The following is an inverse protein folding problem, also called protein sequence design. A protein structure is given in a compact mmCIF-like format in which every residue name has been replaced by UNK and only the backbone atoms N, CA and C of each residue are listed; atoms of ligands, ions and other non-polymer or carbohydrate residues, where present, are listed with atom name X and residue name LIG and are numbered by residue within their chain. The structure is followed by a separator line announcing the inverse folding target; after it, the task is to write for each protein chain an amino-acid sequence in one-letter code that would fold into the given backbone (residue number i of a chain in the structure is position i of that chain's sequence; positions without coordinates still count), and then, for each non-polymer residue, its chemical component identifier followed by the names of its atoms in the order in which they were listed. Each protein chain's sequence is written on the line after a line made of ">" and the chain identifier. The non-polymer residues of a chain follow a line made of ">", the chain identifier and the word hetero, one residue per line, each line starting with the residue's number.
data_IF_557528516666
#
_entry.id   IF_557528516666
#
_cell.length_a   1.000
_cell.length_b   1.000
_cell.length_c   1.000
_cell.angle_alpha   90.00
_cell.angle_beta   90.00
_cell.angle_gamma   90.00
#
_symmetry.space_group_name_H-M   'P 1'
#
loop_
_entity.id
_entity.type
_entity.pdbx_description
1 polymer ?
#
# COMPACT_ATOMS: atom_id res chain seq x y z
N UNK A 1 31.15 -26.46 -19.37
CA UNK A 1 30.72 -26.58 -17.86
C UNK A 1 29.44 -27.95 -18.05
N UNK A 2 29.02 -28.20 -17.35
CA UNK A 2 27.87 -29.61 -16.71
C UNK A 2 27.19 -29.34 -16.06
N UNK A 3 25.73 -29.47 -15.44
CA UNK A 3 24.28 -28.99 -15.17
C UNK A 3 24.45 -29.21 -13.83
N UNK A 4 24.89 -30.17 -13.39
CA UNK A 4 25.64 -30.63 -11.55
C UNK A 4 26.08 -28.86 -11.12
N UNK A 5 27.15 -28.28 -12.09
CA UNK A 5 27.95 -27.37 -11.83
C UNK A 5 27.69 -26.11 -11.50
N UNK A 6 26.62 -25.65 -12.61
CA UNK A 6 25.62 -24.81 -12.40
C UNK A 6 24.62 -25.01 -11.18
N UNK A 7 24.23 -25.68 -10.95
CA UNK A 7 22.93 -25.82 -9.82
C UNK A 7 23.81 -25.63 -8.57
N UNK A 8 25.03 -26.72 -8.31
CA UNK A 8 25.76 -26.26 -7.14
C UNK A 8 26.27 -24.55 -7.44
N UNK A 9 26.80 -24.31 -7.96
CA UNK A 9 26.72 -22.66 -8.27
C UNK A 9 25.70 -22.24 -8.00
N UNK A 10 24.09 -21.86 -8.38
CA UNK A 10 22.86 -21.97 -7.85
C UNK A 10 22.68 -21.96 -6.22
N UNK A 11 23.12 -23.21 -5.75
CA UNK A 11 23.15 -23.42 -4.90
C UNK A 11 23.67 -22.84 -3.57
N UNK A 12 25.16 -22.77 -3.64
CA UNK A 12 26.17 -21.77 -3.23
C UNK A 12 25.98 -20.27 -2.87
N UNK A 13 25.05 -19.90 -3.66
CA UNK A 13 24.44 -18.38 -3.38
C UNK A 13 24.11 -18.07 -1.79
N UNK A 14 23.89 -16.81 -1.99
CA UNK A 14 23.33 -16.60 -0.23
C UNK A 14 21.12 -16.65 -0.76
N UNK A 15 21.12 -16.77 -2.06
CA UNK A 15 19.73 -16.45 -2.51
C UNK A 15 19.10 -18.32 -2.90
N UNK A 16 18.21 -18.48 -2.19
CA UNK A 16 17.51 -19.75 -2.64
C UNK A 16 17.00 -20.10 -4.29
N UNK A 17 17.67 -19.86 -4.91
CA UNK A 17 17.60 -19.44 -6.63
C UNK A 17 16.65 -20.76 -6.96
N UNK A 18 15.43 -20.71 -7.28
CA UNK A 18 14.58 -21.51 -7.71
C UNK A 18 14.56 -22.38 -9.13
N UNK A 19 15.50 -21.17 -10.10
CA UNK A 19 15.90 -21.70 -11.63
C UNK A 19 17.28 -21.68 -11.80
N UNK A 20 17.81 -22.08 -12.66
CA UNK A 20 19.27 -21.87 -13.37
C UNK A 20 19.02 -21.68 -14.81
N UNK A 21 20.14 -21.13 -15.50
CA UNK A 21 20.14 -20.79 -17.20
C UNK A 21 21.54 -21.54 -17.55
N UNK A 22 21.46 -21.99 -18.74
CA UNK A 22 22.78 -22.33 -19.05
C UNK A 22 23.06 -21.95 -20.73
N UNK A 23 23.89 -20.94 -21.00
CA UNK A 23 24.42 -20.28 -22.36
C UNK A 23 25.12 -20.72 -22.84
N UNK A 24 25.49 -20.95 -24.21
CA UNK A 24 26.16 -21.35 -25.13
C UNK A 24 27.09 -21.79 -24.80
N UNK A 25 27.11 -23.36 -23.88
CA UNK A 25 28.13 -24.36 -22.66
C UNK A 25 29.04 -23.81 -21.57
N UNK A 26 29.28 -22.92 -21.27
CA UNK A 26 29.75 -22.28 -20.52
C UNK A 26 29.29 -21.06 -19.76
N UNK A 27 27.78 -20.23 -19.76
CA UNK A 27 26.99 -19.25 -18.98
C UNK A 27 27.04 -19.78 -18.02
N UNK A 28 26.70 -19.77 -16.86
CA UNK A 28 25.51 -19.76 -15.82
C UNK A 28 25.10 -19.15 -15.30
N UNK A 29 23.96 -18.70 -14.79
CA UNK A 29 22.81 -17.73 -14.46
C UNK A 29 22.26 -18.39 -13.46
N UNK A 30 21.59 -17.42 -12.30
CA UNK A 30 20.37 -18.14 -11.24
C UNK A 30 19.47 -16.93 -11.39
N UNK A 31 18.28 -17.55 -11.28
CA UNK A 31 17.15 -16.61 -11.36
C UNK A 31 15.74 -17.08 -10.31
N UNK A 32 15.00 -16.35 -9.88
CA UNK A 32 13.68 -17.03 -9.03
C UNK A 32 12.31 -16.74 -9.82
N UNK A 33 12.85 -15.77 -10.80
CA UNK A 33 11.45 -14.94 -11.56
C UNK A 33 12.28 -15.10 -13.00
N UNK A 34 12.12 -16.30 -13.90
CA UNK A 34 12.32 -16.78 -15.08
C UNK A 34 11.15 -15.82 -16.08
N UNK A 35 11.68 -14.22 -16.30
CA UNK A 35 10.98 -13.38 -16.99
C UNK A 35 11.59 -12.46 -17.77
N UNK A 36 11.27 -12.73 -19.12
CA UNK A 36 11.85 -12.28 -20.96
C UNK A 36 13.06 -12.81 -21.15
N UNK A 37 13.79 -13.38 -20.78
CA UNK A 37 15.54 -13.63 -20.72
C UNK A 37 15.09 -14.54 -22.02
N UNK A 38 14.50 -15.52 -22.55
CA UNK A 38 14.61 -16.08 -23.40
C UNK A 38 13.71 -16.70 -24.52
N UNK A 39 12.97 -15.24 -24.79
CA UNK A 39 12.41 -14.74 -25.69
C UNK A 39 13.10 -14.72 -27.57
N UNK A 40 12.83 -16.04 -28.10
CA UNK A 40 13.51 -15.64 -29.41
C UNK A 40 13.34 -14.45 -30.23
N UNK A 41 14.40 -13.81 -30.46
CA UNK A 41 13.89 -12.71 -31.23
C UNK A 41 13.42 -13.43 -32.82
N UNK A 42 12.33 -13.00 -33.39
CA UNK A 42 11.75 -13.89 -34.33
C UNK A 42 11.00 -14.94 -34.57
N UNK A 43 10.21 -15.14 -35.36
CA UNK A 43 9.44 -16.64 -35.52
C UNK A 43 10.16 -17.60 -35.90
N UNK A 44 11.14 -17.83 -35.37
CA UNK A 44 12.38 -18.42 -35.78
C UNK A 44 12.80 -19.65 -34.45
N UNK A 45 11.88 -20.06 -33.93
CA UNK A 45 12.60 -20.86 -32.63
C UNK A 45 12.56 -22.23 -33.04
N UNK A 46 12.68 -22.19 -34.79
CA UNK A 46 13.71 -23.33 -35.27
C UNK A 46 14.78 -23.25 -35.90
N UNK A 47 15.38 -22.68 -35.61
CA UNK A 47 16.33 -22.14 -36.12
C UNK A 47 17.62 -22.49 -35.50
N UNK A 48 17.61 -22.26 -34.20
CA UNK A 48 18.42 -22.60 -33.05
C UNK A 48 17.95 -23.30 -31.66
N UNK A 49 18.28 -24.66 -31.83
CA UNK A 49 17.81 -25.24 -30.42
C UNK A 49 18.52 -25.29 -29.07
N UNK A 50 18.03 -25.21 -27.97
CA UNK A 50 18.88 -24.90 -27.20
C UNK A 50 19.55 -26.62 -26.74
N UNK A 51 20.34 -27.32 -27.63
CA UNK A 51 20.85 -28.47 -27.99
C UNK A 51 22.16 -28.90 -27.21
N UNK A 52 22.86 -28.00 -27.29
CA UNK A 52 24.44 -27.45 -27.32
C UNK A 52 24.99 -28.64 -26.11
N UNK A 53 25.91 -29.62 -26.45
CA UNK A 53 26.31 -30.50 -25.42
C UNK A 53 27.04 -29.87 -24.68
N UNK A 54 26.86 -30.15 -23.34
CA UNK A 54 27.52 -29.76 -22.41
C UNK A 54 29.43 -29.84 -22.43
N UNK A 55 30.22 -28.62 -22.53
CA UNK A 55 31.46 -29.43 -22.61
C UNK A 55 32.42 -29.88 -21.71
N UNK A 56 31.47 -30.09 -20.41
CA UNK A 56 32.24 -31.01 -19.60
C UNK A 56 31.15 -32.59 -19.21
N UNK A 57 29.89 -32.85 -19.88
CA UNK A 57 29.19 -33.96 -20.10
C UNK A 57 28.37 -34.44 -21.32
N UNK A 58 28.78 -34.25 -22.56
CA UNK A 58 27.69 -34.16 -23.67
C UNK A 58 26.38 -34.78 -23.45
N UNK A 59 26.60 -36.13 -22.76
CA UNK A 59 25.56 -37.16 -22.03
C UNK A 59 24.35 -36.24 -21.47
N UNK A 60 24.30 -35.10 -21.02
CA UNK A 60 23.41 -34.59 -20.45
C UNK A 60 22.04 -33.93 -21.19
N UNK A 61 20.79 -34.94 -20.61
CA UNK A 61 19.68 -34.72 -21.16
C UNK A 61 19.27 -33.45 -21.01
N UNK A 62 19.06 -32.23 -21.80
CA UNK A 62 18.54 -30.63 -21.64
C UNK A 62 19.55 -29.91 -22.13
N UNK A 63 21.22 -30.19 -22.59
CA UNK A 63 22.19 -29.22 -23.37
C UNK A 63 22.66 -27.89 -22.16
N UNK A 64 23.59 -27.88 -22.62
CA UNK A 64 24.01 -25.81 -22.00
C UNK A 64 23.57 -25.01 -23.06
N UNK A 65 22.42 -25.00 -23.63
CA UNK A 65 21.79 -23.85 -24.54
C UNK A 65 21.86 -24.18 -25.92
N UNK A 66 22.14 -22.80 -26.43
CA UNK A 66 22.34 -22.17 -27.93
C UNK A 66 22.47 -21.05 -27.81
N UNK A 67 23.21 -20.62 -29.46
CA UNK A 67 23.44 -19.73 -29.86
C UNK A 67 22.42 -18.35 -29.26
N UNK A 68 22.59 -17.70 -28.45
CA UNK A 68 22.29 -16.99 -27.99
C UNK A 68 20.76 -17.17 -26.89
N UNK A 69 20.86 -18.42 -26.66
CA UNK A 69 19.88 -19.28 -25.91
C UNK A 69 20.23 -20.26 -24.90
N UNK A 70 19.49 -19.76 -23.62
CA UNK A 70 20.25 -20.95 -22.26
C UNK A 70 18.79 -21.94 -22.24
N UNK A 71 19.81 -23.29 -21.86
CA UNK A 71 19.02 -24.12 -21.53
C UNK A 71 18.45 -23.88 -19.62
N UNK A 72 16.85 -23.23 -19.58
CA UNK A 72 16.36 -23.45 -18.80
C UNK A 72 15.79 -24.68 -17.45
N UNK A 73 16.80 -24.49 -16.28
CA UNK A 73 16.15 -25.41 -15.33
C UNK A 73 15.50 -25.18 -13.64
N UNK A 74 14.41 -25.84 -13.84
CA UNK A 74 13.74 -25.45 -12.20
C UNK A 74 13.81 -26.52 -10.97
N UNK A 75 15.07 -26.08 -9.94
CA UNK A 75 14.62 -26.62 -8.71
C UNK A 75 12.94 -26.97 -8.20
N UNK A 76 13.09 -28.55 -8.28
CA UNK A 76 11.84 -29.24 -7.93
C UNK A 76 11.83 -29.07 -6.77
N UNK A 77 12.45 -28.61 -5.91
CA UNK A 77 12.35 -28.62 -4.22
C UNK A 77 13.22 -27.17 -3.39
N UNK A 78 13.17 -26.27 -4.84
CA UNK A 78 13.45 -25.08 -4.08
C UNK A 78 12.57 -24.75 -2.92
N UNK A 79 13.12 -23.86 -1.75
CA UNK A 79 12.68 -23.18 -0.26
C UNK A 79 12.57 -21.83 -1.15
N UNK A 80 12.66 -21.18 -1.85
CA UNK A 80 12.15 -19.86 -2.36
C UNK A 80 10.24 -19.97 -2.55
N UNK A 81 10.55 -18.64 -1.95
CA UNK A 81 8.71 -18.13 -1.80
C UNK A 81 8.64 -17.03 -2.90
N UNK A 82 7.69 -17.25 -3.23
CA UNK A 82 7.28 -15.81 -4.49
C UNK A 82 6.26 -15.10 -3.35
N UNK A 83 6.43 -13.97 -2.96
CA UNK A 83 5.99 -13.16 -2.61
C UNK A 83 4.22 -12.73 -2.79
N UNK A 84 3.49 -12.93 -2.55
CA UNK A 84 2.02 -12.41 -2.94
C UNK A 84 1.32 -11.30 -2.43
N UNK A 85 0.25 -10.61 -3.24
CA UNK A 85 -0.34 -9.69 -2.65
C UNK A 85 -1.46 -9.99 -1.81
N UNK A 86 -1.08 -9.70 -0.21
CA UNK A 86 -2.51 -9.98 0.25
C UNK A 86 -3.59 -9.11 -0.32
N UNK A 87 -4.46 -9.83 -0.23
CA UNK A 87 -5.90 -9.38 -1.02
C UNK A 87 -6.24 -8.60 -0.05
N UNK A 88 -6.87 -8.95 1.49
CA UNK A 88 -7.25 -8.33 2.22
C UNK A 88 -6.75 -8.41 3.92
N UNK A 89 -7.13 -7.24 4.64
CA UNK A 89 -6.31 -7.48 6.16
C UNK A 89 -7.85 -6.74 6.81
N UNK A 90 -8.53 -7.50 7.32
CA UNK A 90 -10.07 -7.61 8.06
C UNK A 90 -10.59 -6.17 6.48
N UNK A 91 -10.41 -4.79 7.58
CA UNK A 91 -11.29 -3.81 6.35
C UNK A 91 -10.42 -3.32 5.25
N UNK A 92 -8.97 -3.59 5.63
CA UNK A 92 -8.28 -2.61 4.37
C UNK A 92 -8.41 -3.99 3.01
N UNK A 93 -8.88 -3.41 1.82
CA UNK A 93 -8.34 -3.81 0.81
C UNK A 93 -7.12 -3.70 -0.13
N UNK A 94 -6.53 -4.38 -0.85
CA UNK A 94 -5.66 -4.00 -2.06
C UNK A 94 -5.98 -3.57 -3.35
N UNK A 95 -5.68 -1.96 -3.43
CA UNK A 95 -5.79 -1.37 -4.45
C UNK A 95 -4.80 -1.78 -5.54
N UNK A 96 -3.42 -2.63 -5.17
CA UNK A 96 -2.64 -2.79 -5.78
C UNK A 96 -0.84 -2.18 -6.47
N UNK A 97 0.01 -2.16 -7.15
CA UNK A 97 0.90 -1.54 -7.28
C UNK A 97 1.06 -0.25 -8.10
N UNK A 98 1.19 0.85 -7.23
CA UNK A 98 1.20 2.05 -7.46
C UNK A 98 2.61 2.77 -7.48
N UNK A 99 3.38 3.62 -8.24
CA UNK A 99 4.23 4.31 -8.38
C UNK A 99 4.42 5.21 -7.35
N UNK A 100 5.73 5.43 -7.16
CA UNK A 100 6.58 6.39 -5.67
C UNK A 100 7.53 6.90 -5.98
N UNK A 101 8.17 8.02 -5.30
CA UNK A 101 10.10 8.64 -5.28
C UNK A 101 10.12 9.43 -3.97
N UNK A 102 10.85 9.33 -3.94
CA UNK A 102 11.75 9.93 -2.82
C UNK A 102 12.29 10.81 -3.20
N UNK A 103 11.96 11.99 -4.07
CA UNK A 103 11.68 13.56 -4.43
C UNK A 103 10.21 13.76 -4.30
N UNK A 104 9.12 12.94 -3.83
CA UNK A 104 7.48 12.92 -4.40
C UNK A 104 6.81 11.87 -4.06
N UNK A 105 6.92 11.66 -2.63
CA UNK A 105 6.14 10.13 -1.90
C UNK A 105 4.74 10.32 -2.72
N UNK A 106 4.37 9.11 -2.56
CA UNK A 106 2.70 8.86 -2.65
C UNK A 106 1.43 8.84 -1.18
N UNK A 107 2.38 8.83 -0.28
CA UNK A 107 1.97 9.03 0.98
C UNK A 107 2.50 9.89 1.61
N UNK A 108 2.27 10.41 3.02
CA UNK A 108 2.30 11.55 3.04
C UNK A 108 3.70 11.51 4.50
N UNK A 109 2.94 10.31 5.24
CA UNK A 109 3.34 10.06 6.39
C UNK A 109 4.35 8.83 6.66
N UNK A 110 5.58 8.32 6.90
CA UNK A 110 6.11 7.30 7.07
C UNK A 110 5.71 7.22 8.46
N UNK A 111 5.40 5.48 9.11
CA UNK A 111 5.14 5.29 9.98
C UNK A 111 6.64 3.66 10.51
N UNK A 112 6.53 3.99 11.81
CA UNK A 112 7.33 2.45 12.11
C UNK A 112 6.17 1.36 12.64
N UNK A 113 6.69 0.28 11.41
CA UNK A 113 5.90 -1.17 11.69
C UNK A 113 6.55 -1.48 12.44
N UNK A 114 7.80 -1.37 12.69
CA UNK A 114 8.89 -3.04 13.50
C UNK A 114 9.13 -3.39 11.76
N UNK A 115 8.88 -5.12 12.27
CA UNK A 115 9.12 -6.34 10.97
C UNK A 115 8.02 -6.05 10.36
N UNK A 116 8.09 -5.40 9.20
CA UNK A 116 6.90 -4.83 8.11
C UNK A 116 6.60 -6.08 7.74
N UNK A 117 4.81 -5.92 8.30
CA UNK A 117 4.38 -6.77 7.32
C UNK A 117 3.24 -6.37 6.23
N UNK A 118 1.76 -6.83 5.56
CA UNK A 118 1.00 -6.19 5.26
C UNK A 118 0.69 -6.06 6.69
N UNK A 119 0.03 -6.67 7.48
CA UNK A 119 -0.85 -6.84 8.90
C UNK A 119 -0.46 -5.39 9.42
N UNK A 120 1.27 -5.29 9.77
CA UNK A 120 1.77 -4.43 10.86
C UNK A 120 1.46 -2.52 10.29
N UNK A 121 1.95 -2.83 8.73
CA UNK A 121 1.31 -1.44 8.28
C UNK A 121 0.00 -1.00 8.17
N UNK A 122 -1.11 -2.19 7.87
CA UNK A 122 -2.22 -1.02 7.63
C UNK A 122 -2.76 -1.20 9.14
N UNK A 123 -2.25 -2.03 10.00
CA UNK A 123 -2.45 -1.37 11.71
C UNK A 123 -1.86 0.01 12.25
N UNK A 124 -0.61 -0.29 11.91
CA UNK A 124 -0.13 1.14 12.08
C UNK A 124 -1.14 2.43 11.26
N UNK A 125 -1.22 2.28 10.18
CA UNK A 125 -1.74 3.83 9.48
C UNK A 125 -3.36 3.76 9.84
N UNK A 126 -3.92 2.25 10.73
CA UNK A 126 -5.06 2.29 10.85
C UNK A 126 -4.96 3.28 12.41
N UNK A 127 -4.24 3.07 13.11
CA UNK A 127 -3.96 3.53 14.53
C UNK A 127 -3.45 4.53 14.59
N UNK A 128 -2.98 5.57 13.38
CA UNK A 128 -3.11 7.01 13.03
C UNK A 128 -4.42 7.44 12.60
N UNK A 129 -5.62 6.77 12.18
CA UNK A 129 -6.53 7.35 11.12
C UNK A 129 -6.34 7.58 9.65
N UNK A 130 -5.27 7.18 9.30
CA UNK A 130 -5.19 7.10 7.91
C UNK A 130 -5.84 6.26 7.15
N UNK A 131 -6.48 6.09 6.13
CA UNK A 131 -7.35 5.25 5.34
C UNK A 131 -6.68 4.88 3.93
N UNK A 132 -5.46 5.31 3.75
CA UNK A 132 -5.11 4.49 2.88
C UNK A 132 -3.19 4.14 3.66
N UNK A 133 -3.26 3.53 3.40
CA UNK A 133 -1.52 2.23 3.38
C UNK A 133 -0.88 2.13 2.41
N UNK A 134 0.42 1.99 2.90
CA UNK A 134 1.34 1.64 1.68
C UNK A 134 2.93 0.87 2.09
N UNK A 135 3.14 -0.44 1.29
CA UNK A 135 4.35 -0.94 1.77
C UNK A 135 5.53 -0.73 1.09
N UNK A 136 6.29 0.03 0.68
CA UNK A 136 7.32 -0.12 0.19
C UNK A 136 9.19 -0.82 0.52
N UNK A 137 9.69 -1.05 -0.32
CA UNK A 137 11.30 -1.37 -0.50
C UNK A 137 11.35 -2.02 0.88
N UNK A 138 9.91 -3.32 0.71
CA UNK A 138 10.19 -4.16 1.72
C UNK A 138 10.12 -4.13 3.20
N UNK A 139 10.17 -2.91 3.46
CA UNK A 139 10.29 -2.71 5.21
C UNK A 139 9.58 -1.24 5.58
N UNK A 140 9.76 -0.53 4.06
CA UNK A 140 8.75 0.76 4.87
C UNK A 140 7.44 0.85 4.70
N UNK A 141 6.71 1.52 5.18
CA UNK A 141 5.08 1.74 6.11
C UNK A 141 4.84 3.06 5.73
N UNK A 142 3.99 3.35 4.86
CA UNK A 142 3.65 4.83 4.38
C UNK A 142 2.15 5.05 4.57
N UNK A 143 1.71 6.09 5.02
CA UNK A 143 0.32 5.96 5.58
C UNK A 143 0.09 7.53 4.92
N UNK A 144 -1.44 7.45 4.58
CA UNK A 144 -1.98 9.05 4.37
C UNK A 144 -3.56 8.97 3.77
N UNK A 145 -4.59 9.81 3.78
CA UNK A 145 -6.00 10.08 3.39
C UNK A 145 -5.99 10.32 1.66
N UNK A 146 -5.06 10.46 0.99
CA UNK A 146 -5.07 10.63 -0.42
C UNK A 146 -3.91 10.57 -1.27
N UNK A 147 -3.62 9.67 -2.25
CA UNK A 147 -2.51 10.03 -3.33
C UNK A 147 -2.30 11.22 -3.61
N UNK A 148 -0.78 11.51 -3.73
CA UNK A 148 0.20 12.32 -3.73
C UNK A 148 0.73 12.71 -4.58
N UNK A 149 1.18 13.91 -5.34
CA UNK A 149 2.25 14.09 -6.69
C UNK A 149 2.11 13.17 -7.80
N UNK A 150 0.71 13.12 -7.98
CA UNK A 150 0.33 12.06 -9.04
C UNK A 150 0.68 10.89 -9.36
N UNK A 151 0.83 10.01 -8.37
CA UNK A 151 1.16 8.68 -8.17
C UNK A 151 -0.27 7.77 -8.82
N UNK A 152 0.44 6.73 -9.89
CA UNK A 152 -0.29 5.81 -10.65
C UNK A 152 -0.59 4.91 -10.32
N UNK A 153 -1.74 4.18 -10.69
CA UNK A 153 -1.82 2.80 -11.03
C UNK A 153 -0.91 2.30 -12.03
N UNK A 154 -0.37 1.15 -11.27
CA UNK A 154 0.51 0.59 -12.83
C UNK A 154 0.20 -0.96 -13.20
N UNK A 155 -0.66 -0.55 -14.27
CA UNK A 155 -1.32 -1.21 -15.12
C UNK A 155 -0.12 -2.47 -15.97
N UNK A 156 0.18 -3.32 -15.48
CA UNK A 156 0.94 -4.42 -16.45
C UNK A 156 -0.27 -4.82 -17.49
N UNK A 157 -0.09 -3.97 -18.90
CA UNK A 157 -0.41 -4.62 -19.79
C UNK A 157 -0.43 -5.93 -20.65
N UNK A 158 -1.94 -6.26 -20.67
CA UNK A 158 -2.14 -7.72 -20.92
C UNK A 158 -0.99 -8.68 -21.26
N UNK A 159 -0.77 -9.58 -20.69
CA UNK A 159 -0.47 -11.16 -21.40
C UNK A 159 -0.25 -11.80 -19.58
N UNK A 160 -0.86 -12.93 -19.46
CA UNK A 160 -1.09 -14.23 -18.17
C UNK A 160 -1.43 -13.78 -17.23
N UNK A 161 -2.92 -13.32 -16.70
CA UNK A 161 -3.82 -13.65 -15.39
C UNK A 161 -3.28 -13.31 -14.29
N UNK A 162 -2.43 -12.86 -14.14
CA UNK A 162 -2.09 -11.75 -12.83
C UNK A 162 -2.56 -10.52 -12.48
N UNK A 163 -3.81 -10.50 -11.64
CA UNK A 163 -4.42 -9.58 -11.22
C UNK A 163 -3.05 -8.39 -10.31
N UNK A 164 -3.42 -7.23 -10.67
CA UNK A 164 -2.62 -5.96 -9.62
C UNK A 164 -0.96 -5.34 -10.14
N UNK A 165 -0.43 -5.62 -11.15
CA UNK A 165 0.42 -4.74 -11.84
C UNK A 165 1.65 -5.15 -11.96
N UNK A 166 2.54 -6.42 -12.27
CA UNK A 166 3.29 -7.57 -11.66
C UNK A 166 4.68 -7.26 -12.34
N UNK A 167 4.54 -6.56 -13.55
CA UNK A 167 5.31 -7.05 -14.87
C UNK A 167 6.52 -6.23 -13.88
N UNK A 168 7.70 -6.96 -14.25
CA UNK A 168 9.89 -6.33 -14.80
C UNK A 168 9.57 -6.86 -16.44
N UNK A 169 10.02 -5.91 -16.98
CA UNK A 169 10.45 -5.82 -18.23
C UNK A 169 11.56 -6.19 -18.32
N UNK A 170 12.29 -5.92 -16.99
CA UNK A 170 13.94 -6.28 -17.69
C UNK A 170 14.44 -6.79 -15.89
N UNK A 171 15.46 -7.36 -15.64
CA UNK A 171 15.76 -7.00 -14.10
C UNK A 171 16.18 -5.51 -13.53
N UNK A 172 16.20 -5.05 -14.43
CA UNK A 172 16.61 -3.53 -13.38
C UNK A 172 14.71 -3.04 -13.37
N UNK A 173 14.10 -3.03 -13.79
CA UNK A 173 12.41 -2.37 -13.68
C UNK A 173 12.03 -2.87 -12.28
N UNK A 174 11.55 -1.50 -11.43
CA UNK A 174 11.13 -1.79 -10.19
C UNK A 174 9.50 -2.35 -10.36
N UNK A 175 9.62 -3.21 -9.40
CA UNK A 175 8.59 -4.17 -9.22
C UNK A 175 7.70 -3.95 -7.66
N UNK A 176 6.51 -4.50 -7.73
CA UNK A 176 6.38 -4.74 -6.54
C UNK A 176 6.23 -5.92 -5.63
N UNK A 177 6.96 -6.90 -6.07
CA UNK A 177 7.42 -8.15 -5.59
C UNK A 177 8.20 -8.02 -4.49
N UNK A 178 8.98 -7.27 -3.99
CA UNK A 178 9.67 -7.42 -2.76
C UNK A 178 9.02 -7.63 -1.54
N UNK A 179 9.53 -8.78 -1.01
CA UNK A 179 9.29 -9.63 0.34
C UNK A 179 9.65 -8.52 1.07
N UNK A 180 8.22 -8.87 1.82
CA UNK A 180 8.41 -8.15 3.09
C UNK A 180 9.45 -8.69 4.56
N UNK A 181 9.77 -7.66 5.14
CA UNK A 181 10.61 -7.81 6.18
C UNK A 181 10.21 -8.64 7.38
N UNK A 182 8.99 -8.83 7.61
CA UNK A 182 8.36 -9.61 8.48
C UNK A 182 7.93 -11.12 8.05
N UNK A 183 7.70 -11.03 7.02
CA UNK A 183 6.98 -12.51 6.43
C UNK A 183 7.36 -12.32 4.88
N UNK A 184 8.77 -13.23 4.85
CA UNK A 184 9.06 -13.44 3.19
C UNK A 184 7.82 -13.72 2.28
N UNK A 185 7.11 -14.38 2.83
CA UNK A 185 5.72 -14.78 1.63
C UNK A 185 4.59 -13.77 1.47
N UNK A 186 5.32 -12.25 1.60
CA UNK A 186 4.03 -11.51 1.37
C UNK A 186 4.68 -10.21 0.40
N UNK A 187 4.35 -10.02 -0.59
CA UNK A 187 4.58 -8.79 -0.92
C UNK A 187 4.90 -7.28 -0.72
N UNK A 188 5.98 -6.43 -0.30
CA UNK A 188 6.03 -5.31 0.45
C UNK A 188 7.02 -3.86 -0.42
N UNK A 189 6.14 -4.25 -2.01
CA UNK A 189 6.79 -3.36 -3.05
C UNK A 189 7.88 -3.30 -3.66
N UNK A 190 8.51 -2.42 -3.75
CA UNK A 190 9.75 -2.32 -4.26
C UNK A 190 10.61 -0.60 -4.56
N UNK A 191 11.55 -0.84 -5.15
CA UNK A 191 12.46 0.60 -5.24
C UNK A 191 11.31 1.46 -5.82
N UNK A 192 10.43 2.67 -5.44
CA UNK A 192 9.59 3.55 -6.04
C UNK A 192 8.34 2.94 -6.80
N UNK A 193 8.11 2.05 -5.49
CA UNK A 193 6.98 0.74 -5.85
C UNK A 193 6.29 0.87 -4.71
N UNK A 194 5.00 1.33 -4.49
CA UNK A 194 4.21 1.14 -3.47
C UNK A 194 3.09 -0.08 -3.81
N UNK A 195 2.69 -0.93 -2.80
CA UNK A 195 1.69 -1.43 -2.57
C UNK A 195 0.24 -0.89 -1.98
N UNK A 196 -0.17 -0.19 -2.61
CA UNK A 196 -1.06 0.25 -2.23
C UNK A 196 -2.44 -0.40 -0.94
N UNK A 197 -2.68 0.23 -0.36
CA UNK A 197 -4.23 -0.50 0.24
C UNK A 197 -5.32 0.37 1.24
N UNK A 198 -6.70 0.48 0.47
CA UNK A 198 -7.51 1.11 0.80
C UNK A 198 -8.15 0.67 2.27
N UNK A 199 -8.70 0.96 3.76
CA UNK A 199 -9.50 1.23 4.27
C UNK A 199 -10.50 1.40 3.73
N UNK A 200 -11.58 0.48 4.17
CA UNK A 200 -13.22 0.70 3.53
C UNK A 200 -14.21 0.32 5.15
N UNK A 201 -13.64 0.75 6.44
CA UNK A 201 -14.05 1.08 7.53
C UNK A 201 -14.32 2.66 7.64
N UNK A 202 -14.69 3.12 8.88
CA UNK A 202 -15.14 4.02 9.52
C UNK A 202 -14.11 4.60 10.52
N UNK A 203 -13.73 5.95 10.34
CA UNK A 203 -12.81 6.76 11.62
C UNK A 203 -13.91 7.51 12.07
N UNK A 204 -13.12 7.65 13.66
CA UNK A 204 -12.28 6.63 14.31
C UNK A 204 -12.52 5.15 14.39
N UNK A 205 -11.62 4.22 14.95
CA UNK A 205 -11.81 3.23 15.23
C UNK A 205 -13.13 2.64 15.99
N UNK A 206 -14.06 1.47 15.37
CA UNK A 206 -15.37 1.67 16.01
C UNK A 206 -16.28 2.61 16.57
N UNK A 207 -15.51 3.95 16.34
CA UNK A 207 -16.24 5.14 16.37
C UNK A 207 -17.48 5.82 15.29
N UNK A 208 -18.71 5.67 15.05
CA UNK A 208 -19.45 6.15 13.83
C UNK A 208 -19.38 7.71 14.05
N UNK A 209 -20.10 8.52 12.84
CA UNK A 209 -20.90 9.43 12.42
C UNK A 209 -22.13 9.45 13.15
N UNK A 210 -22.83 10.11 13.84
CA UNK A 210 -23.99 9.99 14.52
C UNK A 210 -24.63 11.02 13.08
N UNK A 211 -25.15 10.34 12.18
CA UNK A 211 -25.77 10.97 10.73
C UNK A 211 -26.59 12.29 11.45
N UNK A 212 -27.68 12.04 12.67
CA UNK A 212 -29.12 13.05 13.20
C UNK A 212 -28.87 13.06 14.77
N UNK A 213 -29.18 14.43 15.31
CA UNK A 213 -29.32 14.31 16.19
C UNK A 213 -29.82 15.86 17.40
N UNK A 214 -30.80 15.42 18.09
CA UNK A 214 -32.06 16.91 17.84
C UNK A 214 -32.29 17.92 16.58
N UNK A 215 -32.68 16.92 15.95
CA UNK A 215 -33.26 17.40 14.76
C UNK A 215 -32.21 17.75 13.90
N UNK A 216 -31.00 17.87 14.32
CA UNK A 216 -29.66 18.43 13.18
C UNK A 216 -29.14 17.60 12.53
N UNK A 217 -28.23 17.19 11.29
CA UNK A 217 -28.08 16.69 10.61
C UNK A 217 -26.58 16.81 10.41
N UNK A 218 -25.72 15.51 10.42
CA UNK A 218 -24.71 15.75 10.27
C UNK A 218 -23.72 16.07 8.65
N UNK A 219 -23.21 17.28 8.31
CA UNK A 219 -22.92 17.96 7.36
C UNK A 219 -21.51 17.29 6.70
N UNK A 220 -20.61 16.47 7.96
CA UNK A 220 -19.65 16.01 7.57
C UNK A 220 -18.13 16.56 8.26
N UNK A 221 -17.18 16.64 7.47
CA UNK A 221 -15.98 17.12 8.12
C UNK A 221 -15.59 18.61 7.39
N UNK A 222 -15.28 19.58 8.22
CA UNK A 222 -14.87 20.53 7.73
C UNK A 222 -13.37 21.22 8.06
N UNK A 223 -12.62 21.98 6.84
CA UNK A 223 -11.62 22.68 8.02
C UNK A 223 -11.34 23.45 8.52
N UNK A 224 -10.75 23.80 9.81
CA UNK A 224 -10.66 24.75 10.42
C UNK A 224 -9.20 25.66 10.72
N UNK A 225 -8.88 26.27 11.49
CA UNK A 225 -7.70 27.20 11.51
C UNK A 225 -7.74 27.94 12.97
N UNK A 226 -6.96 27.48 13.60
CA UNK A 226 -6.54 28.57 15.11
C UNK A 226 -6.35 29.70 14.50
N UNK A 227 -5.43 30.61 13.60
CA UNK A 227 -5.63 31.78 12.86
C UNK A 227 -6.76 32.71 12.64
N UNK A 228 -7.92 31.65 12.60
CA UNK A 228 -8.72 32.14 11.40
C UNK A 228 -10.06 30.87 11.77
N UNK A 229 -10.93 30.98 12.37
CA UNK A 229 -12.00 29.38 12.89
C UNK A 229 -12.82 29.69 11.83
N UNK A 230 -13.52 28.76 11.54
CA UNK A 230 -14.74 28.31 10.54
C UNK A 230 -15.91 28.68 11.04
N UNK A 231 -16.10 28.43 12.65
CA UNK A 231 -17.78 28.67 13.62
C UNK A 231 -17.01 29.30 14.52
N UNK A 232 -17.89 31.07 14.57
CA UNK A 232 -17.21 31.61 15.72
C UNK A 232 -17.32 32.02 17.29
N UNK A 233 -17.74 30.95 17.63
CA UNK A 233 -18.04 31.21 19.06
C UNK A 233 -17.89 29.78 19.75
N UNK A 234 -16.55 29.20 20.35
CA UNK A 234 -16.56 28.20 21.28
C UNK A 234 -17.29 28.28 22.41
N UNK A 235 -18.12 26.59 22.86
CA UNK A 235 -19.02 26.94 23.62
C UNK A 235 -18.26 25.78 24.85
N UNK A 236 -18.54 26.25 26.51
CA UNK A 236 -18.61 24.95 26.92
C UNK A 236 -19.52 23.61 27.12
N UNK A 237 -19.20 22.74 26.81
CA UNK A 237 -20.46 21.31 26.89
C UNK A 237 -20.04 20.13 27.91
N UNK A 238 -18.73 21.09 28.41
CA UNK A 238 -18.37 19.59 29.53
C UNK A 238 -17.99 18.22 28.82
N UNK A 239 -18.23 17.38 29.82
CA UNK A 239 -18.43 15.89 28.87
C UNK A 239 -18.73 15.98 27.33
N UNK A 240 -17.71 16.64 26.22
CA UNK A 240 -18.08 16.44 25.16
C UNK A 240 -18.49 15.11 24.79
N UNK A 241 -20.02 15.22 24.08
CA UNK A 241 -20.81 14.49 23.02
C UNK A 241 -21.28 15.46 21.76
N UNK A 242 -21.78 14.71 21.20
CA UNK A 242 -21.99 14.80 19.93
C UNK A 242 -23.62 15.80 20.13
N UNK A 243 -24.07 15.28 21.61
CA UNK A 243 -25.45 15.60 21.36
C UNK A 243 -25.26 16.82 22.85
N UNK A 244 -24.03 16.72 23.63
CA UNK A 244 -23.96 18.11 24.33
C UNK A 244 -23.57 19.20 23.12
N UNK A 245 -22.51 19.20 22.69
CA UNK A 245 -22.67 20.32 21.65
C UNK A 245 -23.54 20.82 20.70
N UNK A 246 -24.11 20.28 20.45
CA UNK A 246 -25.34 20.70 19.43
C UNK A 246 -26.74 21.33 20.83
N UNK A 247 -26.75 20.76 21.75
CA UNK A 247 -27.91 21.30 22.53
C UNK A 247 -26.96 22.81 23.33
N UNK A 248 -25.95 22.60 23.39
CA UNK A 248 -25.13 24.02 23.73
C UNK A 248 -25.16 24.77 22.84
N UNK A 249 -24.74 24.64 21.67
CA UNK A 249 -25.13 25.10 20.18
C UNK A 249 -26.65 26.03 20.08
N UNK A 250 -27.66 24.86 20.70
CA UNK A 250 -28.85 25.50 20.13
C UNK A 250 -29.50 26.21 21.19
N UNK A 251 -29.04 26.24 22.30
CA UNK A 251 -29.08 27.13 23.92
C UNK A 251 -28.94 28.53 23.65
N UNK A 252 -27.82 28.93 22.36
CA UNK A 252 -26.96 29.81 22.74
C UNK A 252 -27.80 30.27 21.40
N UNK A 253 -28.82 30.19 20.45
CA UNK A 253 -29.67 30.10 19.42
C UNK A 253 -28.35 30.27 18.23
N UNK A 254 -27.33 29.16 17.99
CA UNK A 254 -26.60 29.03 17.09
C UNK A 254 -27.33 27.90 15.75
N UNK A 255 -27.01 27.86 14.78
CA UNK A 255 -28.01 27.25 13.66
C UNK A 255 -26.71 26.24 13.14
N UNK A 256 -25.38 26.53 13.81
CA UNK A 256 -24.76 25.86 13.31
C UNK A 256 -23.76 25.08 14.17
N UNK A 257 -23.12 23.50 14.66
CA UNK A 257 -22.59 23.12 15.73
C UNK A 257 -21.31 22.65 14.87
N UNK A 258 -20.07 22.74 15.40
CA UNK A 258 -19.09 21.80 15.12
C UNK A 258 -17.70 21.13 16.95
N UNK A 259 -17.78 20.01 16.34
CA UNK A 259 -16.63 19.27 17.03
C UNK A 259 -15.46 19.40 16.50
N UNK A 260 -14.79 19.79 17.27
CA UNK A 260 -13.22 19.81 17.18
C UNK A 260 -12.44 18.88 18.19
N UNK A 261 -11.35 18.47 18.26
CA UNK A 261 -10.46 17.89 18.83
C UNK A 261 -10.35 17.55 20.27
N UNK A 262 -12.13 16.38 19.73
CA UNK A 262 -12.36 15.35 20.56
C UNK A 262 -13.36 15.76 21.92
N UNK A 263 -12.89 17.49 22.31
CA UNK A 263 -13.41 18.11 23.09
C UNK A 263 -13.74 19.35 23.14
N UNK A 264 -13.44 19.99 22.45
CA UNK A 264 -14.12 21.16 21.46
C UNK A 264 -15.28 21.25 21.28
N UNK A 265 -16.24 22.22 21.43
CA UNK A 265 -17.33 22.67 20.87
C UNK A 265 -17.31 23.86 20.09
N UNK A 266 -18.19 24.08 18.94
CA UNK A 266 -17.84 25.83 18.15
C UNK A 266 -18.89 25.70 17.37
N UNK A 267 -19.87 27.50 17.80
CA UNK A 267 -20.92 27.26 17.54
C UNK A 267 -20.99 28.87 16.14
N UNK A 268 -22.04 28.90 15.18
CA UNK A 268 -21.93 29.66 14.49
C UNK A 268 -23.40 29.71 13.66
N UNK A 269 -23.00 30.52 12.98
CA UNK A 269 -24.99 30.52 11.84
C UNK A 269 -23.88 30.42 10.38
N UNK A 270 -22.67 31.00 10.36
CA UNK A 270 -22.23 30.42 8.84
C UNK A 270 -21.23 29.82 9.34
N UNK A 271 -20.69 29.37 7.86
CA UNK A 271 -19.60 28.39 7.74
C UNK A 271 -18.28 29.34 7.02
N UNK A 272 -17.32 30.34 8.32
CA UNK A 272 -16.92 30.85 7.41
C UNK A 272 -15.03 30.33 6.67
N UNK A 273 -14.77 31.40 6.39
CA UNK A 273 -13.55 31.04 5.54
C UNK A 273 -12.25 30.63 6.93
N UNK A 274 -11.57 29.59 6.93
CA UNK A 274 -11.45 28.71 6.01
C UNK A 274 -11.76 27.56 5.41
N UNK A 275 -12.95 27.07 6.12
CA UNK A 275 -13.87 26.35 6.55
C UNK A 275 -14.61 26.05 5.03
N UNK A 276 -14.15 24.28 4.69
CA UNK A 276 -14.55 24.22 3.42
C UNK A 276 -14.60 22.65 4.09
N UNK A 277 -15.50 21.95 3.41
CA UNK A 277 -15.41 19.98 3.21
C UNK A 277 -14.38 19.53 3.16
N UNK A 278 -13.98 18.91 3.93
CA UNK A 278 -12.53 17.93 3.80
C UNK A 278 -12.90 16.31 4.23
N UNK A 279 -11.59 15.75 3.70
CA UNK A 279 -11.80 13.99 4.31
C UNK A 279 -12.91 13.87 5.77
N UNK A 280 -13.08 13.25 5.89
CA UNK A 280 -13.61 12.13 6.66
C UNK A 280 -12.86 11.75 8.19
N UNK A 281 -11.44 11.33 7.07
CA UNK A 281 -10.29 10.75 7.80
C UNK A 281 -9.49 12.06 9.01
N UNK A 282 -9.80 13.88 8.57
CA UNK A 282 -9.52 14.58 9.36
C UNK A 282 -10.32 14.85 10.70
N UNK A 283 -11.55 14.15 10.56
CA UNK A 283 -12.45 14.09 11.49
C UNK A 283 -12.65 12.81 12.24
N UNK A 284 -11.45 12.67 12.77
CA UNK A 284 -10.84 11.22 12.97
C UNK A 284 -11.06 11.18 14.62
N UNK A 285 -10.88 11.98 15.86
CA UNK A 285 -10.62 11.62 17.08
C UNK A 285 -12.15 11.62 17.49
N UNK A 286 -12.00 10.20 18.35
CA UNK A 286 -13.50 10.12 19.07
C UNK A 286 -13.85 11.04 20.61
N UNK A 287 -15.37 11.49 21.07
CA UNK A 287 -15.45 12.44 21.87
C UNK A 287 -15.22 12.06 22.73
N UNK A 288 -14.73 12.58 23.59
CA UNK A 288 -14.57 12.31 25.48
C UNK A 288 -15.54 12.15 26.26
N UNK A 289 -16.45 12.06 25.97
CA UNK A 289 -17.52 11.47 26.71
C UNK A 289 -18.28 10.48 26.01
N UNK A 290 -17.89 10.23 24.78
CA UNK A 290 -18.61 8.53 24.22
C UNK A 290 -17.74 8.57 22.99
N UNK A 291 -16.57 7.13 23.20
CA UNK A 291 -15.83 6.96 22.50
C UNK A 291 -15.73 6.42 21.54
N UNK A 292 -17.75 5.65 21.02
CA UNK A 292 -18.23 4.85 20.32
C UNK A 292 -18.33 6.41 19.20
N UNK A 293 -18.42 7.74 18.84
CA UNK A 293 -18.68 8.79 18.11
C UNK A 293 -17.40 9.24 17.69
N UNK A 294 -17.76 10.10 16.39
CA UNK A 294 -16.46 11.14 15.78
C UNK A 294 -17.18 12.69 16.58
N UNK A 295 -15.99 13.37 17.40
CA UNK A 295 -15.90 14.62 17.86
C UNK A 295 -14.59 15.50 16.93
N UNK A 296 -14.68 15.76 15.73
CA UNK A 296 -13.75 16.16 14.42
C UNK A 296 -12.33 15.74 14.96
N UNK A 297 -11.33 16.45 14.74
CA UNK A 297 -10.08 16.35 15.00
C UNK A 297 -9.21 17.34 14.58
N UNK A 298 -7.74 17.87 14.74
CA UNK A 298 -6.75 19.10 15.01
C UNK A 298 -7.26 19.71 13.51
N UNK A 299 -8.05 21.17 13.42
CA UNK A 299 -7.72 22.15 12.81
C UNK A 299 -9.07 21.17 11.96
N UNK A 300 -10.42 20.23 12.13
CA UNK A 300 -11.12 20.03 11.62
C UNK A 300 -12.40 19.82 12.66
N UNK A 301 -13.62 20.24 11.83
CA UNK A 301 -14.84 20.23 12.36
C UNK A 301 -15.40 19.06 12.41
N UNK A 302 -15.87 18.45 12.69
CA UNK A 302 -17.34 17.52 12.17
C UNK A 302 -18.43 18.41 12.49
N UNK A 303 -19.10 18.99 11.76
CA UNK A 303 -20.15 19.89 11.16
C UNK A 303 -21.61 19.31 11.65
N UNK A 304 -22.46 20.04 12.13
CA UNK A 304 -24.17 19.93 12.53
C UNK A 304 -24.65 20.74 12.05
N UNK A 305 -25.69 20.47 11.29
CA UNK A 305 -27.09 21.82 10.92
C UNK A 305 -27.98 21.29 10.06
#
# INVERSE_FOLDING_TARGET
>A
MIIEKCAAFCDSQSVPYRFMGLTDGFQCTCDNFFEYIFEVWGNNAQAYPCNTPCPGDPHEKGGCGGQYLASAYQKVNSTFIIPIFVPSVGLWNVLGCYSDSVSARALQVMVDAGNTTVESCVTACQAQGFSLAGVEFGRECWCGSQLQHGSRFITNDNYDGIQYGVYRRSPDEPSCIMSCQGDPSESCGGANRLILYNFTGTYPLGASVVVTVNGWTSQGCYSDSTSSRTLERRVDAGNVTVESCVSACQSQSFSIAGLEYAQECWCGNEIKSPGVPTSQSACSQACIGDDTVVCGGPNALQVYF
#
